data_IF_972945070713
#
_entry.id   IF_972945070713
#
_cell.length_a   1.000
_cell.length_b   1.000
_cell.length_c   1.000
_cell.angle_alpha   90.00
_cell.angle_beta   90.00
_cell.angle_gamma   90.00
#
_symmetry.space_group_name_H-M   'P 1'
#
loop_
_entity.id
_entity.type
_entity.pdbx_description
1 polymer ?
#
# COMPACT_ATOMS: atom_id res chain seq x y z
N UNK A 1 -24.34 20.51 -32.49
CA UNK A 1 -23.10 19.82 -32.54
C UNK A 1 -22.69 20.22 -31.13
N UNK A 2 -22.42 18.89 -30.49
CA UNK A 2 -21.64 18.80 -29.10
C UNK A 2 -19.98 19.32 -29.47
N UNK A 3 -19.70 19.95 -28.66
CA UNK A 3 -18.12 19.68 -28.20
C UNK A 3 -17.58 18.36 -28.38
N UNK A 4 -16.55 18.20 -28.70
CA UNK A 4 -15.94 16.66 -28.16
C UNK A 4 -15.94 16.53 -26.57
N UNK A 5 -15.55 15.49 -26.38
CA UNK A 5 -15.25 14.48 -25.34
C UNK A 5 -13.37 14.74 -24.62
N UNK A 6 -13.88 15.64 -23.66
CA UNK A 6 -12.28 15.66 -22.75
C UNK A 6 -12.31 14.64 -21.55
N UNK A 7 -10.86 14.03 -21.72
CA UNK A 7 -10.49 13.35 -21.10
C UNK A 7 -9.58 13.68 -19.87
N UNK A 8 -9.93 13.85 -18.23
CA UNK A 8 -9.19 14.49 -17.46
C UNK A 8 -8.65 12.91 -16.36
N UNK A 9 -7.63 13.44 -16.20
CA UNK A 9 -6.96 12.94 -15.04
C UNK A 9 -7.28 13.43 -13.56
N UNK A 10 -7.70 13.08 -12.76
CA UNK A 10 -7.86 13.56 -11.50
C UNK A 10 -7.41 12.51 -10.53
N UNK A 11 -6.94 13.54 -9.35
CA UNK A 11 -6.01 12.91 -8.47
C UNK A 11 -6.81 13.06 -6.60
N UNK A 12 -7.05 12.24 -5.91
CA UNK A 12 -8.15 12.59 -4.62
C UNK A 12 -7.82 12.05 -3.67
N UNK A 13 -8.36 12.13 -2.37
CA UNK A 13 -8.20 11.63 -1.00
C UNK A 13 -9.04 11.62 -0.44
N UNK A 14 -9.53 10.43 0.63
CA UNK A 14 -10.40 10.30 1.11
C UNK A 14 -10.12 9.14 2.89
N UNK A 15 -10.68 9.41 3.58
CA UNK A 15 -10.37 8.63 4.74
C UNK A 15 -11.84 7.23 4.24
N UNK A 16 -11.24 6.12 4.44
CA UNK A 16 -12.24 5.16 4.00
C UNK A 16 -12.94 4.40 5.09
N UNK A 17 -12.90 4.48 6.14
CA UNK A 17 -13.53 4.35 7.39
C UNK A 17 -15.33 4.46 7.00
N UNK A 18 -15.56 5.46 6.49
CA UNK A 18 -17.08 5.50 6.19
C UNK A 18 -17.75 4.87 5.01
N UNK A 19 -16.72 4.19 4.19
CA UNK A 19 -17.22 4.25 2.83
C UNK A 19 -17.30 2.84 2.92
N UNK A 20 -18.10 1.98 1.60
CA UNK A 20 -17.83 0.27 1.24
C UNK A 20 -16.84 0.67 0.10
N UNK A 21 -15.74 0.97 0.72
CA UNK A 21 -14.78 0.99 -0.50
C UNK A 21 -14.78 2.14 -1.43
N UNK A 22 -14.20 2.38 -2.53
CA UNK A 22 -13.85 3.20 -3.50
C UNK A 22 -14.39 3.31 -4.63
N UNK A 23 -15.35 1.61 -4.97
CA UNK A 23 -15.87 1.62 -6.14
C UNK A 23 -17.62 1.95 -5.86
N UNK A 24 -18.23 2.50 -6.86
CA UNK A 24 -19.78 2.55 -6.76
C UNK A 24 -20.16 1.49 -6.03
N UNK A 25 -20.84 1.42 -4.88
CA UNK A 25 -21.76 0.82 -4.20
C UNK A 25 -23.33 -0.09 -4.98
N UNK A 26 -23.33 -1.01 -4.90
CA UNK A 26 -24.83 -1.39 -5.54
C UNK A 26 -25.87 -0.70 -4.98
N UNK A 27 -27.09 -1.13 -5.15
CA UNK A 27 -28.55 -0.54 -5.09
C UNK A 27 -28.48 -0.77 -3.39
N UNK A 28 -29.42 -0.29 -3.20
CA UNK A 28 -29.71 -0.94 -1.48
C UNK A 28 -28.66 -1.07 -0.31
N UNK A 29 -27.31 -0.95 -0.84
CA UNK A 29 -26.30 -0.71 0.79
C UNK A 29 -26.62 0.40 1.11
N UNK A 30 -26.30 0.34 2.74
CA UNK A 30 -26.65 1.34 3.49
C UNK A 30 -25.32 1.94 3.59
N UNK A 31 -24.40 1.91 3.15
CA UNK A 31 -22.99 2.50 2.85
C UNK A 31 -22.28 2.67 1.45
N UNK A 32 -22.01 3.70 1.10
CA UNK A 32 -22.07 4.57 -0.54
C UNK A 32 -20.61 4.28 -0.46
N UNK A 33 -20.17 3.96 -1.37
CA UNK A 33 -18.99 4.23 -2.11
C UNK A 33 -18.21 5.44 -2.48
N UNK A 34 -17.16 5.91 -2.50
CA UNK A 34 -16.63 6.96 -2.91
C UNK A 34 -16.81 7.37 -4.13
N UNK A 35 -16.70 6.27 -5.52
CA UNK A 35 -17.03 6.58 -6.37
C UNK A 35 -18.82 7.47 -6.89
N UNK A 36 -19.43 6.96 -6.21
CA UNK A 36 -20.82 7.76 -6.09
C UNK A 36 -21.10 8.90 -5.53
N UNK A 37 -19.97 8.76 -5.08
CA UNK A 37 -20.45 10.89 -4.41
C UNK A 37 -19.54 11.60 -4.82
N UNK A 38 -18.54 11.12 -5.52
CA UNK A 38 -17.44 11.65 -6.89
C UNK A 38 -18.58 12.47 -8.23
N UNK A 39 -19.37 10.95 -8.31
CA UNK A 39 -19.74 11.34 -9.79
C UNK A 39 -20.87 12.25 -9.80
N UNK A 40 -21.50 11.90 -8.09
CA UNK A 40 -22.47 12.96 -7.95
C UNK A 40 -22.28 14.39 -8.18
N UNK A 41 -21.61 14.77 -7.33
CA UNK A 41 -20.38 15.80 -7.41
C UNK A 41 -20.37 16.20 -8.88
N UNK A 42 -19.45 15.63 -9.90
CA UNK A 42 -19.13 15.74 -11.41
C UNK A 42 -20.34 16.37 -12.07
N UNK A 43 -21.72 15.77 -11.50
CA UNK A 43 -22.83 16.24 -12.36
C UNK A 43 -23.05 17.75 -12.35
N UNK A 44 -22.61 18.15 -11.20
CA UNK A 44 -22.70 19.43 -10.95
C UNK A 44 -22.13 20.72 -12.04
N UNK A 45 -20.92 19.81 -12.60
CA UNK A 45 -20.22 20.02 -13.95
C UNK A 45 -21.58 20.79 -15.47
N UNK A 46 -22.34 19.97 -15.07
CA UNK A 46 -23.20 20.12 -16.27
C UNK A 46 -22.97 19.58 -17.58
N UNK A 47 -22.55 18.29 -17.40
CA UNK A 47 -21.81 17.47 -18.81
C UNK A 47 -23.50 17.47 -19.62
N UNK A 48 -23.32 17.41 -20.85
CA UNK A 48 -23.75 16.79 -21.90
C UNK A 48 -24.39 15.23 -21.88
N UNK A 49 -23.34 14.50 -21.09
CA UNK A 49 -23.60 13.23 -21.11
C UNK A 49 -23.02 13.00 -19.59
N UNK A 50 -23.48 11.99 -18.72
CA UNK A 50 -23.31 11.63 -17.23
C UNK A 50 -22.01 11.47 -17.27
N UNK A 51 -20.90 12.15 -16.57
CA UNK A 51 -19.77 11.72 -16.29
C UNK A 51 -20.00 10.29 -15.15
N UNK A 52 -18.94 9.20 -15.47
CA UNK A 52 -18.56 7.85 -14.94
C UNK A 52 -17.07 7.97 -14.52
N UNK A 53 -16.74 7.55 -13.87
CA UNK A 53 -15.07 7.85 -13.15
C UNK A 53 -14.63 6.31 -13.18
N UNK A 54 -13.31 6.16 -13.91
CA UNK A 54 -12.46 5.09 -13.83
C UNK A 54 -11.57 5.17 -13.09
N UNK A 55 -11.30 4.72 -12.21
CA UNK A 55 -11.07 4.41 -10.60
C UNK A 55 -9.63 4.06 -11.11
N UNK A 56 -8.27 4.19 -10.66
CA UNK A 56 -7.27 3.62 -10.96
C UNK A 56 -6.99 2.35 -10.26
N UNK A 57 -6.98 2.33 -8.53
CA UNK A 57 -6.86 1.57 -7.72
C UNK A 57 -8.11 1.23 -7.16
N UNK A 58 -8.86 -0.36 -6.95
CA UNK A 58 -10.05 -0.37 -5.84
C UNK A 58 -8.84 -0.25 -4.39
N UNK A 59 -9.77 0.05 -3.89
CA UNK A 59 -9.77 -0.09 -1.87
C UNK A 59 -10.78 -0.51 -1.27
N UNK A 60 -10.69 -1.62 -0.63
CA UNK A 60 -12.16 -1.89 0.25
C UNK A 60 -11.79 -1.01 1.33
N UNK A 61 -13.76 -1.32 1.51
CA UNK A 61 -14.14 -0.80 2.95
C UNK A 61 -12.88 -0.51 4.10
N UNK A 62 -12.87 0.77 4.55
CA UNK A 62 -12.20 0.94 5.13
C UNK A 62 -10.80 1.16 5.46
N UNK A 63 -10.15 0.83 3.54
CA UNK A 63 -8.72 1.58 3.59
C UNK A 63 -8.68 3.15 2.97
N UNK A 64 -7.74 3.66 3.58
CA UNK A 64 -7.87 5.06 3.08
C UNK A 64 -7.05 5.09 1.75
N UNK A 65 -6.63 6.40 0.89
CA UNK A 65 -6.59 6.76 0.19
C UNK A 65 -5.58 8.20 0.53
N UNK A 66 -4.33 8.42 0.59
CA UNK A 66 -3.77 9.77 0.16
C UNK A 66 -3.29 10.15 -1.42
N UNK A 67 -3.69 9.22 -1.98
CA UNK A 67 -3.66 9.70 -3.48
C UNK A 67 -4.04 8.65 -4.52
N UNK A 68 -5.29 8.81 -4.43
CA UNK A 68 -5.94 7.94 -5.94
C UNK A 68 -6.02 8.50 -6.97
N UNK A 69 -6.24 8.15 -8.04
CA UNK A 69 -6.64 8.45 -9.31
C UNK A 69 -7.61 7.66 -10.09
N UNK A 70 -8.17 8.68 -11.08
CA UNK A 70 -9.09 8.70 -11.72
C UNK A 70 -9.43 9.50 -13.24
N UNK A 71 -9.76 8.72 -14.09
CA UNK A 71 -10.07 9.33 -15.47
C UNK A 71 -11.13 9.75 -15.22
N UNK A 72 -12.02 10.53 -15.91
CA UNK A 72 -13.29 11.22 -16.58
C UNK A 72 -13.47 11.62 -17.96
N UNK A 73 -14.44 11.57 -18.88
CA UNK A 73 -14.96 12.18 -19.36
C UNK A 73 -15.79 13.10 -19.47
N UNK A 74 -15.67 14.30 -20.12
CA UNK A 74 -16.60 15.57 -19.78
C UNK A 74 -16.62 15.64 -21.17
N UNK A 75 -18.02 15.82 -21.54
CA UNK A 75 -18.62 16.94 -22.69
C UNK A 75 -19.56 17.77 -22.40
N UNK A 76 -19.07 19.10 -23.51
CA UNK A 76 -19.98 20.47 -23.07
C UNK A 76 -20.85 20.95 -23.87
N UNK A 77 -21.83 21.46 -23.38
CA UNK A 77 -22.47 22.34 -24.56
C UNK A 77 -21.72 22.67 -25.61
N UNK A 78 -22.15 22.16 -26.69
CA UNK A 78 -21.93 23.27 -27.99
C UNK A 78 -21.55 24.47 -27.87
N UNK A 79 -20.01 25.17 -28.76
CA UNK A 79 -19.02 26.11 -28.36
C UNK A 79 -18.64 26.32 -27.76
N UNK A 80 -18.80 25.15 -26.20
CA UNK A 80 -17.95 25.79 -24.87
C UNK A 80 -16.37 24.88 -25.14
N UNK A 81 -15.60 25.72 -24.76
CA UNK A 81 -14.11 24.72 -24.79
C UNK A 81 -14.40 24.23 -23.71
N UNK A 82 -12.97 22.81 -23.59
CA UNK A 82 -13.10 22.21 -22.85
C UNK A 82 -12.84 23.22 -21.20
N UNK A 83 -13.01 22.28 -20.35
CA UNK A 83 -12.72 23.00 -18.74
C UNK A 83 -11.06 23.05 -18.45
N UNK A 84 -11.10 24.24 -18.08
CA UNK A 84 -9.54 24.35 -17.16
C UNK A 84 -9.45 23.52 -15.79
N UNK A 85 -8.69 22.91 -15.61
CA UNK A 85 -8.48 21.79 -15.14
C UNK A 85 -8.85 22.56 -13.41
N UNK A 86 -8.39 23.67 -13.37
CA UNK A 86 -8.77 24.48 -12.11
C UNK A 86 -10.46 24.27 -11.71
N UNK A 87 -11.03 24.12 -12.63
CA UNK A 87 -12.45 24.51 -12.78
C UNK A 87 -13.07 22.93 -12.20
N UNK A 88 -12.47 22.36 -12.41
CA UNK A 88 -12.78 20.72 -12.00
C UNK A 88 -12.52 20.82 -11.03
N UNK A 89 -11.25 20.74 -10.51
CA UNK A 89 -10.68 20.85 -8.94
C UNK A 89 -11.48 21.67 -8.11
N UNK A 90 -11.71 23.13 -8.60
CA UNK A 90 -12.42 24.03 -7.56
C UNK A 90 -13.77 23.42 -7.39
N UNK A 91 -14.72 23.18 -8.66
CA UNK A 91 -16.24 22.48 -8.86
C UNK A 91 -16.34 21.10 -7.66
N UNK A 92 -15.91 20.33 -8.01
CA UNK A 92 -15.66 19.28 -7.44
C UNK A 92 -15.33 19.30 -5.63
N UNK A 93 -14.29 19.96 -5.60
CA UNK A 93 -14.27 20.32 -3.85
C UNK A 93 -15.51 21.11 -2.98
N UNK A 94 -16.11 22.26 -4.28
CA UNK A 94 -17.25 22.61 -3.55
C UNK A 94 -18.15 21.39 -3.26
N UNK A 95 -18.75 20.62 -3.98
CA UNK A 95 -19.36 20.08 -3.87
C UNK A 95 -19.45 18.48 -3.21
N UNK A 96 -18.54 18.80 -2.60
CA UNK A 96 -17.98 17.43 -1.77
C UNK A 96 -17.26 17.35 -0.42
N UNK A 97 -17.21 19.50 -0.57
CA UNK A 97 -17.88 20.07 1.10
C UNK A 97 -18.29 18.75 2.25
N UNK A 98 -19.58 18.65 1.98
CA UNK A 98 -20.70 17.99 2.92
C UNK A 98 -20.36 16.56 3.62
N UNK A 99 -19.11 15.75 2.36
CA UNK A 99 -18.92 14.85 2.36
C UNK A 99 -17.67 14.64 3.16
N UNK A 100 -16.90 12.90 3.69
CA UNK A 100 -16.06 12.68 4.28
C UNK A 100 -14.96 12.80 3.26
N UNK A 101 -15.02 12.55 2.18
CA UNK A 101 -14.17 12.83 1.14
C UNK A 101 -13.43 14.33 1.13
N UNK A 102 -11.91 13.86 1.70
CA UNK A 102 -11.06 15.27 1.98
C UNK A 102 -11.08 16.43 0.40
N UNK A 103 -10.19 15.94 -0.29
CA UNK A 103 -10.21 16.65 -1.11
C UNK A 103 -10.02 16.12 -2.74
N UNK A 104 -10.04 16.74 -3.72
CA UNK A 104 -9.43 16.57 -5.34
C UNK A 104 -8.37 17.44 -5.13
N UNK A 105 -7.54 16.91 -5.46
CA UNK A 105 -6.01 17.63 -5.16
C UNK A 105 -5.14 18.18 -6.87
N UNK A 106 -5.59 17.23 -7.48
CA UNK A 106 -5.51 18.24 -8.63
C UNK A 106 -6.41 16.98 -10.17
N UNK A 107 -6.26 17.75 -11.08
CA UNK A 107 -6.53 17.25 -12.09
C UNK A 107 -5.49 17.65 -13.27
N UNK A 108 -5.54 16.74 -14.61
CA UNK A 108 -4.96 17.42 -15.35
C UNK A 108 -5.65 16.51 -17.02
N UNK A 109 -5.65 17.44 -17.95
CA UNK A 109 -6.15 17.24 -19.43
C UNK A 109 -5.20 15.94 -20.12
N UNK A 110 -5.74 14.83 -20.68
CA UNK A 110 -4.79 13.76 -20.90
C UNK A 110 -5.42 13.04 -22.07
N UNK A 111 -4.34 12.26 -22.79
CA UNK A 111 -5.17 11.74 -24.23
C UNK A 111 -6.16 11.24 -23.84
N UNK A 112 -7.25 11.21 -25.07
CA UNK A 112 -8.53 9.85 -25.03
C UNK A 112 -7.93 8.40 -24.86
N UNK A 113 -6.70 8.10 -25.29
CA UNK A 113 -6.52 6.84 -25.04
C UNK A 113 -5.99 6.29 -23.42
N UNK A 114 -5.50 7.40 -23.21
CA UNK A 114 -5.21 7.78 -21.28
C UNK A 114 -5.83 6.62 -20.56
N UNK A 115 -5.84 5.55 -19.92
CA UNK A 115 -6.42 4.77 -18.70
C UNK A 115 -5.62 5.04 -17.48
N UNK A 116 -6.57 5.58 -16.72
CA UNK A 116 -5.98 5.77 -15.04
C UNK A 116 -6.18 4.55 -14.42
N UNK A 117 -6.75 3.18 -14.88
CA UNK A 117 -6.31 1.58 -14.10
C UNK A 117 -5.18 1.13 -15.07
N UNK A 118 -5.13 1.42 -16.58
CA UNK A 118 -4.05 0.64 -17.30
C UNK A 118 -2.46 1.26 -17.43
N UNK A 119 -2.79 2.61 -17.52
CA UNK A 119 -1.37 3.45 -17.86
C UNK A 119 -0.92 3.31 -16.32
N UNK A 120 -1.10 3.23 -15.26
CA UNK A 120 -0.42 3.20 -14.19
C UNK A 120 0.84 2.27 -14.26
N UNK A 121 2.34 3.25 -13.90
CA UNK A 121 3.19 2.37 -13.96
C UNK A 121 3.28 1.39 -12.61
N UNK A 122 3.28 1.91 -11.35
CA UNK A 122 3.11 1.39 -10.04
C UNK A 122 1.98 2.29 -9.06
N UNK A 123 1.90 1.07 -7.89
CA UNK A 123 0.81 1.65 -7.17
C UNK A 123 1.88 1.31 -5.58
N UNK A 124 2.23 2.53 -4.79
CA UNK A 124 2.44 2.33 -3.33
C UNK A 124 1.61 2.23 -2.53
N UNK A 125 1.43 1.06 -1.50
CA UNK A 125 0.85 1.23 -0.56
C UNK A 125 1.51 1.50 0.52
N UNK A 126 0.83 1.79 1.61
CA UNK A 126 1.83 1.98 3.09
C UNK A 126 0.39 1.62 3.86
N UNK A 127 1.30 0.47 5.17
CA UNK A 127 0.59 -0.12 5.89
C UNK A 127 0.77 0.60 7.33
N UNK A 128 0.24 1.23 7.92
CA UNK A 128 0.74 1.71 9.73
C UNK A 128 0.31 1.03 10.67
N UNK A 129 1.52 0.25 11.48
CA UNK A 129 1.82 -0.53 12.55
C UNK A 129 2.08 0.51 13.49
N UNK A 130 1.15 -0.12 15.11
CA UNK A 130 2.00 0.58 16.35
C UNK A 130 1.69 -0.75 17.28
N UNK A 131 2.98 -0.53 18.18
CA UNK A 131 3.51 -1.73 19.13
C UNK A 131 3.27 -0.97 20.32
N UNK A 132 4.08 -1.55 21.32
CA UNK A 132 4.23 -1.88 22.54
C UNK A 132 2.98 -1.34 23.59
N UNK A 133 1.50 -1.66 22.70
CA UNK A 133 0.33 -1.13 23.52
C UNK A 133 -0.16 -2.76 24.13
N UNK A 134 -0.56 -2.91 25.03
CA UNK A 134 -1.06 -4.08 25.81
C UNK A 134 -2.60 -4.22 25.64
N UNK A 135 -3.03 -3.13 25.63
CA UNK A 135 -4.81 -3.02 24.97
C UNK A 135 -5.57 -1.97 24.15
N UNK A 136 -6.04 -2.43 22.95
CA UNK A 136 -6.60 -1.21 22.06
C UNK A 136 -6.81 0.13 22.20
N UNK A 137 -7.26 -0.22 24.22
CA UNK A 137 -8.28 1.25 24.35
C UNK A 137 -7.00 2.13 24.25
N UNK A 138 -5.84 1.80 24.86
CA UNK A 138 -4.41 2.80 24.58
C UNK A 138 -3.81 3.42 23.01
N UNK A 139 -4.51 2.92 22.07
CA UNK A 139 -4.09 3.17 20.63
C UNK A 139 -4.92 5.18 21.22
N UNK A 140 -4.13 6.02 20.45
CA UNK A 140 -4.20 7.63 21.21
C UNK A 140 -5.51 7.33 20.06
N UNK A 141 -6.45 8.59 20.30
CA UNK A 141 -7.30 9.25 19.37
C UNK A 141 -7.20 9.69 18.20
N UNK A 142 -6.42 9.98 17.93
CA UNK A 142 -5.93 10.82 16.15
C UNK A 142 -5.41 9.22 15.74
N UNK A 143 -4.83 8.30 16.19
CA UNK A 143 -4.19 6.96 15.92
C UNK A 143 -5.64 5.86 15.51
N UNK A 144 -6.68 5.99 16.26
CA UNK A 144 -8.07 5.42 16.07
C UNK A 144 -8.19 5.27 14.55
N UNK A 145 -8.46 4.17 13.70
CA UNK A 145 -8.93 3.98 12.52
C UNK A 145 -7.51 4.62 11.28
N UNK A 146 -6.37 4.96 11.68
CA UNK A 146 -5.08 5.12 11.20
C UNK A 146 -3.91 4.33 11.38
N UNK A 147 -4.19 3.46 12.21
CA UNK A 147 -2.86 2.27 12.46
C UNK A 147 -3.53 1.01 13.16
N UNK A 148 -3.09 0.20 12.66
CA UNK A 148 -3.33 -1.18 13.34
C UNK A 148 -2.50 -1.52 14.56
N UNK A 149 -2.95 -1.62 16.31
CA UNK A 149 -2.64 -2.15 17.18
C UNK A 149 -2.22 -3.34 17.16
N UNK A 150 -1.40 -4.33 16.56
CA UNK A 150 -1.61 -5.58 16.74
C UNK A 150 -1.56 -5.75 18.86
N UNK A 151 -2.31 -6.92 18.87
CA UNK A 151 -1.79 -7.56 20.36
C UNK A 151 -0.47 -8.14 20.52
N UNK A 152 -0.51 -8.29 21.54
CA UNK A 152 1.31 -9.14 22.31
C UNK A 152 2.51 -8.25 22.02
N UNK A 153 2.12 -6.47 22.31
CA UNK A 153 3.38 -6.27 22.69
C UNK A 153 4.25 -5.65 21.43
N UNK A 154 5.24 -5.64 21.62
CA UNK A 154 6.55 -5.84 20.68
C UNK A 154 6.87 -6.64 19.62
N UNK A 155 6.95 -6.13 18.29
CA UNK A 155 7.15 -7.21 17.20
C UNK A 155 8.81 -7.32 17.07
N UNK A 156 9.01 -8.56 16.27
CA UNK A 156 10.50 -8.87 15.85
C UNK A 156 10.54 -8.36 14.69
N UNK A 157 10.82 -6.87 14.55
CA UNK A 157 10.94 -6.36 13.18
C UNK A 157 12.20 -6.71 12.57
N UNK A 158 13.35 -6.77 12.91
CA UNK A 158 14.29 -7.51 12.11
C UNK A 158 13.46 -9.00 11.25
N UNK A 159 12.99 -9.68 11.89
CA UNK A 159 12.25 -10.74 11.68
C UNK A 159 11.24 -10.89 10.29
N UNK A 160 10.66 -9.70 10.75
CA UNK A 160 9.64 -8.79 9.51
C UNK A 160 10.25 -8.54 8.43
N UNK A 161 11.34 -8.10 8.13
CA UNK A 161 12.49 -7.33 7.37
C UNK A 161 13.50 -8.52 6.41
N UNK A 162 13.44 -9.99 7.05
CA UNK A 162 13.71 -11.12 6.38
C UNK A 162 12.89 -11.77 5.74
N UNK A 163 11.29 -11.97 6.40
CA UNK A 163 10.58 -12.13 5.57
C UNK A 163 10.01 -11.52 4.19
N UNK A 164 10.09 -10.19 4.70
CA UNK A 164 9.31 -9.69 3.61
C UNK A 164 10.48 -9.46 2.15
N UNK A 165 11.76 -9.64 2.32
CA UNK A 165 13.11 -9.98 1.45
C UNK A 165 11.99 -11.38 0.35
N UNK A 166 11.09 -12.01 0.91
CA UNK A 166 11.17 -12.88 0.28
C UNK A 166 9.76 -12.91 -0.57
N UNK A 167 9.21 -11.58 -0.55
CA UNK A 167 7.80 -11.02 -1.32
C UNK A 167 8.58 -10.59 -2.63
N UNK A 168 9.93 -9.93 -2.70
CA UNK A 168 10.37 -9.45 -3.29
C UNK A 168 10.30 -9.96 -4.50
N UNK A 169 10.26 -9.34 -5.80
CA UNK A 169 10.26 -10.41 -7.24
C UNK A 169 9.08 -10.44 -7.71
N UNK A 170 8.84 -11.25 -8.60
CA UNK A 170 8.08 -11.73 -9.63
C UNK A 170 7.33 -13.59 -8.61
N UNK A 171 5.98 -13.34 -8.22
CA UNK A 171 5.60 -14.30 -7.45
C UNK A 171 4.12 -14.88 -8.04
N UNK A 172 3.88 -16.23 -7.92
CA UNK A 172 2.58 -16.20 -7.56
C UNK A 172 2.14 -15.89 -6.35
N UNK A 173 0.57 -15.09 -6.49
CA UNK A 173 0.65 -14.85 -4.98
C UNK A 173 -0.69 -15.13 -4.98
N UNK A 174 -1.23 -16.45 -5.33
CA UNK A 174 -2.48 -16.62 -4.63
C UNK A 174 -2.59 -17.31 -3.50
N UNK A 175 -2.06 -17.44 -2.69
CA UNK A 175 -2.35 -17.88 -1.50
C UNK A 175 -2.21 -16.58 -0.69
N UNK A 176 -2.05 -15.48 -1.02
CA UNK A 176 -1.80 -13.87 -0.08
C UNK A 176 -3.07 -13.41 -1.53
N UNK A 177 -4.08 -14.18 -1.95
CA UNK A 177 -5.38 -13.63 -2.66
C UNK A 177 -6.37 -14.44 -1.92
N UNK A 178 -7.41 -13.12 -1.36
CA UNK A 178 -8.61 -13.65 -0.91
C UNK A 178 -9.39 -13.86 -2.11
N UNK A 179 -10.32 -15.24 -2.40
CA UNK A 179 -11.76 -15.35 -2.86
C UNK A 179 -12.90 -14.38 -2.95
N UNK A 180 -13.04 -14.32 -3.66
CA UNK A 180 -14.62 -13.33 -4.05
C UNK A 180 -15.54 -14.05 -5.61
N UNK A 181 -16.60 -13.63 -5.61
CA UNK A 181 -17.31 -14.31 -6.71
C UNK A 181 -17.00 -13.17 -7.92
N UNK A 182 -17.12 -12.01 -7.54
CA UNK A 182 -17.62 -10.88 -8.20
C UNK A 182 -16.38 -10.58 -9.13
N UNK A 183 -14.85 -11.30 -8.80
CA UNK A 183 -13.82 -11.13 -9.02
C UNK A 183 -13.66 -11.63 -10.51
N UNK A 184 -13.43 -11.10 -11.43
CA UNK A 184 -12.90 -12.19 -13.01
C UNK A 184 -11.57 -12.74 -12.42
N UNK A 185 -11.20 -13.80 -13.36
CA UNK A 185 -10.08 -14.92 -12.74
C UNK A 185 -9.18 -14.34 -13.48
N UNK A 186 -8.10 -13.15 -12.95
CA UNK A 186 -6.59 -12.21 -13.42
C UNK A 186 -5.78 -13.59 -13.08
N UNK A 187 -4.47 -13.54 -13.76
CA UNK A 187 -3.21 -14.02 -13.06
C UNK A 187 -2.43 -13.72 -12.12
N UNK A 188 -2.67 -14.63 -11.25
CA UNK A 188 -2.01 -14.70 -9.91
C UNK A 188 -0.66 -13.84 -9.74
N UNK A 189 0.00 -14.12 -10.90
CA UNK A 189 1.59 -13.61 -10.64
C UNK A 189 1.69 -12.38 -10.91
N UNK A 190 2.49 -11.80 -9.90
CA UNK A 190 2.85 -10.19 -9.80
C UNK A 190 3.93 -10.14 -10.04
N UNK A 191 4.62 -8.97 -9.52
CA UNK A 191 5.98 -8.73 -9.37
C UNK A 191 5.91 -7.58 -8.30
N UNK A 192 6.49 -7.65 -7.14
CA UNK A 192 6.77 -6.54 -6.30
C UNK A 192 8.17 -6.45 -6.36
N UNK A 193 7.85 -4.34 -6.61
CA UNK A 193 9.16 -4.12 -7.15
C UNK A 193 9.77 -3.41 -5.73
N UNK A 194 9.47 -2.98 -4.86
CA UNK A 194 9.71 -2.27 -3.27
C UNK A 194 8.92 -3.19 -2.15
N UNK A 195 9.67 -3.64 -1.28
CA UNK A 195 8.88 -3.67 0.15
C UNK A 195 10.10 -3.21 1.02
N UNK A 196 9.49 -2.55 2.46
CA UNK A 196 10.27 -2.16 3.42
C UNK A 196 9.11 -1.74 4.75
N UNK A 197 10.36 -1.96 6.18
CA UNK A 197 9.64 -2.14 7.19
C UNK A 197 10.27 -0.75 7.92
N UNK A 198 9.85 0.26 7.67
CA UNK A 198 10.74 1.42 8.75
C UNK A 198 9.82 2.01 10.28
N UNK A 199 10.24 1.90 10.73
CA UNK A 199 10.41 3.00 12.10
C UNK A 199 9.55 4.63 11.45
N UNK A 200 8.13 4.32 12.59
CA UNK A 200 7.65 5.59 12.01
C UNK A 200 7.38 6.59 13.59
N UNK A 201 6.86 7.37 13.69
CA UNK A 201 6.38 8.19 14.54
C UNK A 201 4.88 8.14 14.89
N UNK A 202 4.16 8.52 16.11
CA UNK A 202 2.83 9.09 16.25
C UNK A 202 2.74 10.28 16.24
N UNK A 203 1.15 10.29 16.12
CA UNK A 203 0.92 12.15 15.75
C UNK A 203 1.04 12.72 17.46
N UNK A 204 0.95 12.14 18.03
CA UNK A 204 1.07 11.82 19.98
C UNK A 204 2.02 11.59 19.89
N UNK A 205 3.02 11.15 19.59
CA UNK A 205 4.37 10.11 20.01
C UNK A 205 5.35 10.95 21.11
N UNK A 206 4.89 12.59 21.16
CA UNK A 206 5.50 13.60 22.43
C UNK A 206 4.83 13.64 23.37
N UNK A 207 3.86 13.02 23.22
CA UNK A 207 2.73 12.98 24.61
C UNK A 207 3.17 12.15 25.46
N UNK A 208 3.41 12.21 26.86
CA UNK A 208 4.04 11.77 27.76
C UNK A 208 3.56 10.33 28.08
N UNK A 209 2.24 10.01 28.55
CA UNK A 209 1.45 9.49 28.23
C UNK A 209 1.63 7.88 27.19
N UNK A 210 1.99 8.30 25.61
CA UNK A 210 2.39 7.92 24.37
C UNK A 210 3.72 7.50 24.43
N UNK A 211 4.60 7.70 25.10
CA UNK A 211 6.01 7.60 24.85
C UNK A 211 6.40 5.84 25.01
N UNK A 212 6.12 4.95 25.42
CA UNK A 212 6.07 3.76 25.12
C UNK A 212 5.76 3.19 23.98
N UNK A 213 5.04 3.74 23.27
CA UNK A 213 4.82 3.59 21.81
C UNK A 213 5.04 3.35 20.64
N UNK A 214 5.53 2.58 19.79
CA UNK A 214 6.75 2.50 18.61
C UNK A 214 5.65 2.45 17.62
N UNK A 215 5.52 3.07 16.65
CA UNK A 215 4.79 2.80 15.11
C UNK A 215 6.23 2.58 14.24
N UNK A 216 5.44 1.94 12.97
CA UNK A 216 6.13 1.14 12.01
C UNK A 216 5.55 1.24 10.69
N UNK A 217 5.91 1.59 9.60
CA UNK A 217 5.34 1.56 8.14
C UNK A 217 5.74 0.79 7.41
N UNK A 218 4.66 -0.47 6.92
CA UNK A 218 5.33 -1.01 6.03
C UNK A 218 4.63 -0.83 4.64
N UNK A 219 5.57 -0.13 3.85
CA UNK A 219 5.48 -0.03 2.07
C UNK A 219 5.75 -1.04 1.34
N UNK A 220 5.14 -1.22 0.13
CA UNK A 220 4.51 -1.94 -1.12
C UNK A 220 4.52 -1.37 -2.59
N UNK A 221 5.07 -1.79 -2.82
CA UNK A 221 5.05 -1.15 -4.72
C UNK A 221 5.26 -1.93 -5.46
N UNK A 222 4.51 -2.13 -6.40
CA UNK A 222 4.16 -3.12 -7.31
C UNK A 222 2.82 -2.28 -8.43
N UNK A 223 3.16 -2.50 -9.75
CA UNK A 223 2.38 -1.94 -10.93
C UNK A 223 1.03 -2.29 -10.25
N UNK A 224 0.65 -3.75 -10.15
CA UNK A 224 -0.43 -4.35 -9.38
C UNK A 224 -0.70 -4.94 -8.45
N UNK A 225 -2.11 -4.96 -7.61
CA UNK A 225 -1.87 -6.42 -6.67
C UNK A 225 -3.32 -6.94 -6.45
N UNK A 226 -3.44 -7.86 -6.49
CA UNK A 226 -4.79 -9.05 -6.13
C UNK A 226 -5.33 -8.29 -4.78
N UNK A 227 -6.85 -8.84 -5.12
CA UNK A 227 -7.56 -8.54 -3.86
C UNK A 227 -7.03 -9.14 -2.58
N UNK A 228 -7.29 -7.97 -1.45
CA UNK A 228 -6.59 -8.42 -0.68
C UNK A 228 -5.13 -8.29 -0.67
N UNK A 229 -4.51 -8.49 -1.06
CA UNK A 229 -3.01 -9.17 -1.22
C UNK A 229 -2.29 -8.16 -0.32
N UNK A 230 -2.39 -7.15 0.07
CA UNK A 230 -1.49 -6.14 0.38
C UNK A 230 -2.24 -6.43 2.41
N UNK A 231 -2.88 -6.20 2.54
CA UNK A 231 -3.32 -6.87 3.56
C UNK A 231 -3.38 -8.28 4.10
N UNK A 232 -3.15 -9.38 3.52
CA UNK A 232 -2.39 -10.86 3.12
C UNK A 232 -1.10 -10.33 4.10
N UNK A 233 -0.15 -9.88 2.75
CA UNK A 233 1.29 -10.15 3.04
C UNK A 233 1.85 -9.08 4.59
N UNK A 234 0.86 -8.01 4.92
CA UNK A 234 0.91 -7.50 6.32
C UNK A 234 0.95 -8.59 7.49
N UNK A 235 -0.41 -9.22 7.40
CA UNK A 235 -0.86 -10.09 8.22
C UNK A 235 0.45 -11.02 8.54
N UNK A 236 0.59 -11.63 7.11
CA UNK A 236 1.45 -12.63 7.42
C UNK A 236 3.13 -12.47 8.16
N UNK A 237 3.53 -10.68 7.61
CA UNK A 237 4.55 -9.97 8.12
C UNK A 237 4.29 -10.29 9.85
N UNK A 238 3.21 -9.56 10.26
CA UNK A 238 3.05 -9.24 11.68
C UNK A 238 3.37 -10.57 12.37
N UNK A 239 2.36 -11.96 11.57
CA UNK A 239 2.34 -12.97 12.37
C UNK A 239 3.96 -13.63 12.63
N UNK A 240 4.96 -13.68 11.65
CA UNK A 240 6.42 -13.61 12.39
C UNK A 240 7.03 -12.26 13.08
N UNK A 241 6.58 -11.70 13.47
CA UNK A 241 6.85 -10.43 14.35
C UNK A 241 6.38 -10.93 15.40
N UNK A 242 4.96 -11.59 15.56
CA UNK A 242 4.47 -12.09 16.68
C UNK A 242 5.79 -14.09 17.26
N UNK A 243 6.40 -14.38 16.41
CA UNK A 243 6.74 -15.48 16.21
C UNK A 243 5.86 -16.50 16.08
N UNK A 244 4.70 -16.58 15.49
CA UNK A 244 3.74 -17.07 15.23
C UNK A 244 4.18 -17.57 13.71
N UNK A 245 4.85 -17.35 12.70
CA UNK A 245 5.39 -18.10 11.79
C UNK A 245 6.90 -17.84 11.34
N UNK A 246 7.61 -18.28 11.09
CA UNK A 246 9.33 -18.27 10.62
C UNK A 246 9.31 -17.37 9.74
N UNK A 247 10.47 -16.91 9.14
CA UNK A 247 10.39 -15.60 8.14
C UNK A 247 10.11 -16.60 6.74
N UNK A 248 10.95 -18.08 6.88
CA UNK A 248 11.09 -18.67 5.53
C UNK A 248 8.89 -19.53 5.01
N UNK A 249 9.17 -19.00 6.44
CA UNK A 249 6.90 -19.46 5.87
C UNK A 249 6.28 -19.01 4.84
N UNK A 250 7.03 -17.37 4.53
CA UNK A 250 6.59 -16.61 3.97
C UNK A 250 6.91 -17.03 1.93
N UNK A 251 8.14 -17.82 2.13
CA UNK A 251 8.59 -18.38 0.49
C UNK A 251 7.61 -19.74 0.11
N UNK A 252 7.26 -20.48 1.46
CA UNK A 252 6.62 -21.69 1.82
C UNK A 252 4.61 -21.43 1.03
N UNK A 253 4.51 -20.36 1.78
CA UNK A 253 3.41 -19.67 1.42
C UNK A 253 2.90 -19.27 0.32
N UNK A 254 4.10 -18.67 -0.59
CA UNK A 254 4.21 -18.05 -1.82
C UNK A 254 4.09 -19.76 -2.88
N UNK A 255 4.45 -20.87 -2.20
CA UNK A 255 4.87 -22.04 -3.03
C UNK A 255 3.31 -22.58 -3.20
N UNK A 256 3.02 -22.75 -2.31
CA UNK A 256 1.28 -23.41 -1.90
C UNK A 256 0.12 -23.04 -2.81
N UNK A 257 0.33 -21.56 -3.48
CA UNK A 257 -0.47 -20.92 -4.53
C UNK A 257 -2.40 -21.40 -4.33
N UNK A 258 -2.32 -21.97 -3.11
CA UNK A 258 -3.32 -21.82 -2.80
C UNK A 258 -4.53 -20.87 -1.78
N UNK A 259 -5.66 -19.79 -2.42
CA UNK A 259 -5.58 -18.89 -1.38
C UNK A 259 -6.94 -19.22 -0.18
N UNK A 260 -6.98 -21.12 0.24
CA UNK A 260 -7.64 -21.28 1.05
C UNK A 260 -6.19 -21.47 2.23
N UNK A 261 -5.61 -21.20 1.64
CA UNK A 261 -4.15 -21.84 2.30
C UNK A 261 -3.74 -21.01 3.43
N UNK A 262 -4.05 -19.84 3.01
CA UNK A 262 -3.33 -18.23 4.45
C UNK A 262 -4.14 -19.02 5.41
N UNK A 263 -2.56 -18.73 6.81
CA UNK A 263 -3.15 -19.60 7.97
C UNK A 263 -3.40 -18.09 8.84
N UNK A 264 -3.06 -17.22 8.49
CA UNK A 264 -3.18 -16.32 9.23
C UNK A 264 -4.33 -15.04 9.36
N UNK A 265 -4.64 -14.00 10.35
CA UNK A 265 -5.94 -13.25 9.78
C UNK A 265 -5.37 -12.24 9.23
N UNK A 266 -6.43 -11.61 8.51
CA UNK A 266 -6.33 -10.51 7.59
C UNK A 266 -6.45 -9.32 8.66
N UNK A 267 -5.42 -8.83 7.77
CA UNK A 267 -4.67 -7.12 8.47
C UNK A 267 -5.62 -6.01 8.34
N UNK A 268 -5.94 -5.68 9.40
CA UNK A 268 -7.52 -4.57 9.82
C UNK A 268 -7.38 -3.80 8.32
N UNK A 269 -8.65 -3.23 7.68
CA UNK A 269 -8.29 -2.59 6.39
C UNK A 269 -8.14 -1.04 7.47
N UNK A 270 -8.16 -0.24 7.89
CA UNK A 270 -7.91 1.14 8.25
C UNK A 270 -6.58 1.56 8.69
N UNK A 271 -5.36 0.35 8.97
CA UNK A 271 -4.54 0.58 8.96
C UNK A 271 -3.62 0.99 7.18
N UNK A 272 -4.60 0.32 6.29
CA UNK A 272 -3.94 0.70 5.28
C UNK A 272 -4.35 1.96 4.03
N UNK A 273 -3.57 2.31 3.47
CA UNK A 273 -3.35 3.61 2.68
C UNK A 273 -3.10 3.40 1.74
N UNK A 274 -3.59 3.88 0.40
CA UNK A 274 -2.73 4.26 -0.85
C UNK A 274 -2.11 5.32 -0.69
N UNK A 275 -0.66 5.33 -0.84
CA UNK A 275 -0.02 6.28 -0.85
C UNK A 275 0.11 7.12 -2.04
N UNK A 276 0.41 6.53 -3.00
CA UNK A 276 0.49 6.86 -4.67
C UNK A 276 0.29 6.09 -5.83
N UNK A 277 -0.27 6.92 -7.08
CA UNK A 277 0.08 5.96 -8.37
C UNK A 277 0.54 6.46 -9.12
N UNK A 278 1.70 6.12 -9.52
CA UNK A 278 2.59 6.80 -10.30
C UNK A 278 2.33 6.31 -11.93
N UNK A 279 2.50 7.34 -12.78
CA UNK A 279 1.97 7.48 -14.42
C UNK A 279 3.61 8.13 -15.15
N UNK A 280 3.47 7.45 -16.33
CA UNK A 280 4.84 8.18 -17.09
C UNK A 280 4.28 9.58 -17.23
N UNK A 281 6.06 9.96 -17.40
CA UNK A 281 6.16 11.82 -17.45
C UNK A 281 5.42 12.26 -18.59
N UNK A 282 5.31 11.60 -20.22
CA UNK A 282 4.86 11.89 -21.20
C UNK A 282 3.60 11.47 -21.35
N UNK A 283 2.70 10.75 -20.34
CA UNK A 283 1.18 10.76 -19.72
C UNK A 283 0.85 11.99 -18.59
N UNK A 284 2.15 12.51 -18.01
CA UNK A 284 1.43 13.75 -17.19
C UNK A 284 2.78 14.56 -16.87
N UNK A 285 2.47 15.52 -17.24
CA UNK A 285 4.06 16.59 -17.29
C UNK A 285 4.79 16.27 -15.85
N UNK A 286 6.47 16.40 -16.50
CA UNK A 286 7.26 16.27 -15.53
C UNK A 286 7.24 17.08 -13.56
N UNK A 287 6.22 17.97 -14.21
CA UNK A 287 6.15 18.96 -12.98
C UNK A 287 5.84 18.76 -12.02
N UNK A 288 4.90 17.48 -11.52
CA UNK A 288 3.95 16.79 -10.79
C UNK A 288 4.62 16.12 -9.60
N UNK A 289 5.35 15.05 -9.98
CA UNK A 289 6.25 14.63 -9.08
C UNK A 289 7.09 15.31 -8.63
N UNK A 290 8.15 16.24 -8.95
CA UNK A 290 8.63 17.22 -8.31
C UNK A 290 7.68 17.84 -7.17
N UNK A 291 6.66 18.60 -7.66
CA UNK A 291 5.86 19.43 -6.53
C UNK A 291 5.02 18.44 -5.02
N UNK A 292 4.57 16.73 -5.35
CA UNK A 292 4.48 15.97 -4.88
C UNK A 292 5.60 15.45 -3.80
N UNK A 293 6.71 15.91 -4.21
CA UNK A 293 8.04 15.28 -3.28
C UNK A 293 8.64 17.08 -2.74
N UNK A 294 7.97 17.98 -3.30
CA UNK A 294 8.52 19.47 -2.68
C UNK A 294 8.05 20.07 -2.13
N UNK A 295 6.44 19.69 -2.10
CA UNK A 295 5.14 20.24 -1.18
C UNK A 295 5.69 18.80 0.39
N UNK A 296 5.94 19.21 1.06
CA UNK A 296 6.13 19.10 2.81
C UNK A 296 4.92 18.75 3.37
N UNK A 297 4.17 17.98 2.59
CA UNK A 297 2.27 17.59 2.93
C UNK A 297 3.06 16.50 3.72
N UNK A 298 3.81 15.45 4.01
CA UNK A 298 4.52 14.30 4.57
C UNK A 298 5.99 14.27 4.68
N UNK A 299 6.50 15.59 4.91
CA UNK A 299 8.00 15.25 5.30
C UNK A 299 7.82 15.11 7.13
N UNK A 300 7.61 14.14 7.13
CA UNK A 300 7.91 13.89 8.84
C UNK A 300 9.54 13.63 9.04
N UNK A 301 9.79 14.36 9.90
CA UNK A 301 11.18 14.01 9.75
C UNK A 301 11.45 13.20 10.58
N UNK A 302 11.54 11.81 9.90
CA UNK A 302 12.49 10.63 9.85
C UNK A 302 13.66 10.94 9.94
N UNK A 303 14.25 10.83 11.18
CA UNK A 303 16.11 11.07 11.54
C UNK A 303 16.27 10.17 10.77
N UNK A 304 17.20 10.25 9.46
CA UNK A 304 18.72 9.37 8.91
C UNK A 304 18.85 8.51 9.43
N UNK A 305 18.06 7.15 9.89
CA UNK A 305 18.95 6.45 10.00
C UNK A 305 19.08 4.96 8.36
N UNK A 306 20.30 4.67 8.32
CA UNK A 306 20.83 4.28 7.24
C UNK A 306 19.68 3.18 6.32
N UNK A 307 19.58 3.58 5.46
CA UNK A 307 18.65 2.88 4.45
C UNK A 307 19.61 1.74 3.71
N UNK A 308 20.68 1.86 3.77
CA UNK A 308 21.62 0.83 3.28
C UNK A 308 21.78 -1.06 3.61
N UNK A 309 20.84 -0.39 4.70
CA UNK A 309 20.64 -1.93 5.45
C UNK A 309 20.10 -3.07 5.15
N UNK A 310 18.83 -2.58 4.28
CA UNK A 310 18.11 -3.38 3.95
C UNK A 310 18.13 -4.00 2.74
N UNK A 311 18.43 -2.88 1.14
CA UNK A 311 18.92 -3.59 0.35
C UNK A 311 20.38 -4.36 0.26
N UNK A 312 21.19 -4.61 0.96
CA UNK A 312 22.32 -5.30 1.66
C UNK A 312 21.94 -6.84 1.86
N UNK A 313 20.82 -6.81 2.91
CA UNK A 313 20.25 -7.62 3.51
C UNK A 313 19.56 -8.72 2.23
N UNK A 314 18.43 -7.83 1.61
CA UNK A 314 18.20 -8.56 0.17
C UNK A 314 18.87 -8.88 -0.45
N UNK A 315 20.10 -8.07 -0.64
CA UNK A 315 21.18 -8.35 -2.01
C UNK A 315 21.29 -9.91 -1.29
N UNK A 316 22.25 -10.42 -0.10
CA UNK A 316 22.56 -11.39 0.38
C UNK A 316 21.73 -12.45 0.05
N UNK A 317 20.25 -12.51 0.73
CA UNK A 317 19.94 -13.77 0.37
C UNK A 317 19.75 -14.01 -1.03
N UNK A 318 19.21 -12.55 -2.11
CA UNK A 318 19.16 -13.14 -3.58
C UNK A 318 20.44 -13.87 -4.21
N UNK A 319 21.86 -13.69 -3.59
CA UNK A 319 22.69 -14.24 -3.99
C UNK A 319 22.83 -15.36 -3.81
N UNK A 320 22.22 -15.80 -2.43
CA UNK A 320 22.53 -17.01 -1.96
C UNK A 320 21.26 -17.84 -2.75
N UNK A 321 20.32 -17.54 -2.86
CA UNK A 321 19.20 -18.04 -3.09
C UNK A 321 19.21 -18.68 -5.24
N UNK A 322 19.92 -17.89 -5.80
CA UNK A 322 20.97 -18.32 -7.05
C UNK A 322 21.71 -19.10 -6.78
N UNK A 323 23.00 -19.53 -5.99
CA UNK A 323 23.92 -19.72 -5.69
C UNK A 323 23.28 -21.49 -5.50
N UNK A 324 22.46 -21.54 -5.02
CA UNK A 324 21.52 -22.70 -4.63
C UNK A 324 20.83 -23.23 -6.10
N UNK A 325 20.38 -22.10 -7.01
CA UNK A 325 19.87 -22.95 -8.19
C UNK A 325 21.05 -23.45 -9.35
N UNK A 326 21.89 -23.03 -8.76
CA UNK A 326 23.31 -23.41 -9.88
C UNK A 326 24.19 -24.64 -9.96
N UNK A 327 23.89 -24.70 -8.65
CA UNK A 327 23.95 -26.77 -8.36
C UNK A 327 22.74 -27.51 -8.08
N UNK A 328 22.77 -27.86 -9.66
CA UNK A 328 21.49 -28.95 -10.07
C UNK A 328 21.92 -30.31 -9.36
N UNK A 329 21.00 -31.21 -8.88
CA UNK A 329 20.11 -32.48 -9.09
C UNK A 329 20.36 -33.54 -7.21
N UNK A 330 19.70 -33.12 -6.38
CA UNK A 330 19.61 -34.08 -5.74
C UNK A 330 18.03 -34.56 -5.39
N UNK A 331 17.55 -35.63 -5.73
CA UNK A 331 15.81 -36.14 -5.64
C UNK A 331 15.71 -35.88 -4.37
N UNK A 332 14.46 -35.01 -3.84
CA UNK A 332 13.42 -35.35 -3.19
C UNK A 332 13.36 -36.59 -1.73
N UNK A 333 14.22 -36.92 -0.52
CA UNK A 333 14.26 -37.52 0.36
C UNK A 333 15.21 -38.20 1.48
N UNK A 334 15.61 -37.01 1.87
CA UNK A 334 16.29 -37.39 3.27
C UNK A 334 16.94 -36.30 4.14
N UNK A 335 16.39 -36.35 5.18
CA UNK A 335 17.07 -35.49 6.34
C UNK A 335 18.20 -35.40 6.25
N UNK A 336 19.46 -34.29 6.74
CA UNK A 336 20.48 -34.44 7.12
C UNK A 336 20.50 -33.01 8.67
N UNK A 337 20.18 -33.43 9.44
CA UNK A 337 20.99 -32.15 10.86
C UNK A 337 22.14 -31.76 11.16
N UNK A 338 23.10 -31.55 10.36
CA UNK A 338 24.68 -31.60 10.55
C UNK A 338 25.44 -30.27 9.82
N UNK A 339 24.19 -29.32 8.78
CA UNK A 339 25.32 -28.28 8.39
C UNK A 339 24.36 -26.57 9.18
N UNK A 340 23.48 -26.67 10.52
CA UNK A 340 23.18 -25.77 11.21
C UNK A 340 24.13 -25.68 12.44
N UNK A 341 25.26 -26.50 12.54
CA UNK A 341 26.52 -26.65 13.85
C UNK A 341 27.70 -25.55 13.23
N UNK A 342 27.79 -25.56 12.40
CA UNK A 342 28.70 -24.91 11.64
C UNK A 342 29.23 -22.92 11.74
N UNK A 343 27.47 -22.91 11.55
CA UNK A 343 27.75 -21.22 11.41
C UNK A 343 27.21 -20.61 12.99
N UNK A 344 27.49 -21.57 14.19
CA UNK A 344 27.64 -20.71 15.53
C UNK A 344 29.02 -20.48 15.73
N UNK A 345 30.26 -20.65 14.74
CA UNK A 345 31.60 -20.87 15.29
C UNK A 345 32.28 -19.38 14.71
N UNK A 346 31.61 -18.95 13.77
CA UNK A 346 32.08 -17.74 13.11
C UNK A 346 31.60 -15.95 13.84
N UNK A 347 30.52 -15.97 14.63
CA UNK A 347 30.15 -15.02 15.60
C UNK A 347 30.83 -14.92 17.02
N UNK A 348 31.82 -15.71 17.20
CA UNK A 348 32.23 -15.97 18.86
C UNK A 348 33.93 -15.25 18.49
N UNK A 349 34.41 -14.73 17.70
CA UNK A 349 35.73 -14.40 17.61
C UNK A 349 35.53 -12.84 17.03
N UNK A 350 35.12 -12.04 17.89
CA UNK A 350 35.37 -10.24 17.84
C UNK A 350 34.86 -9.67 19.52
N UNK A 351 35.93 -9.77 20.16
CA UNK A 351 36.37 -9.11 21.40
C UNK A 351 35.78 -8.10 22.05
N UNK A 352 34.95 -7.77 23.22
CA UNK A 352 34.87 -7.16 23.99
C UNK A 352 35.82 -6.21 24.02
N UNK A 353 35.46 -5.20 24.57
CA UNK A 353 36.52 -4.07 25.07
C UNK A 353 35.76 -3.14 25.94
N UNK A 354 35.48 -3.08 27.09
CA UNK A 354 34.48 -1.96 27.72
C UNK A 354 35.89 -0.84 28.22
N UNK A 355 34.96 0.67 28.09
CA UNK A 355 35.83 1.57 29.02
C UNK A 355 35.14 1.52 30.10
N UNK A 356 36.29 2.07 31.24
CA UNK A 356 36.08 1.68 32.63
C UNK A 356 35.33 3.53 32.61
N UNK A 357 34.83 3.49 34.05
CA UNK A 357 34.49 5.11 34.72
C UNK A 357 36.11 5.47 35.27
N UNK A 358 36.16 6.46 34.98
CA UNK A 358 37.19 7.98 35.82
C UNK A 358 35.90 8.88 36.02
#
# INVERSE_FOLDING_TARGET
>A
MHSPKTRYLIFFQYFGTKYSGVMESVPDQPTRGVQNYLEQAAQKLRPVTPIKFCISSRTDTGVHALCNAAHIDVQRAAEKPPFHESIIVSTLNHFLKPEPIRRIVSAYRVPENFNARFSALSRTYVYRLMTGSSHHSQVPVFERDLCWAPGGGHLNVPAMQEAACFLLGTHDFSTFRSVSSDLPFRSPVKRLDHVDIRPSSGFMSHHYEYRGLQFWEVEFKSQSFLYKQVRRMVGALVAVGQGKLAPYHIKELLEIRNPLAYPVHLAPAAGLFLKSVEYNEAGITAFFLRKLRRKEIWRWKATQTNSNAVRGRCATISAVTSSCAEEGGWPVQQRCPALVSQWFAIAAHNGAQRPAIA
#
